data_IF_649100807008
#
_entry.id   IF_649100807008
#
_cell.length_a   1.000
_cell.length_b   1.000
_cell.length_c   1.000
_cell.angle_alpha   90.00
_cell.angle_beta   90.00
_cell.angle_gamma   90.00
#
_symmetry.space_group_name_H-M   'P 1'
#
loop_
_entity.id
_entity.type
_entity.pdbx_description
1 polymer ?
#
# COMPACT_ATOMS: atom_id res chain seq x y z
N UNK A 1 10.65 -6.29 -4.80
CA UNK A 1 10.32 -6.22 -3.15
C UNK A 1 10.78 -6.93 -2.33
N UNK A 2 11.82 -6.85 -1.34
CA UNK A 2 12.05 -8.07 -0.21
C UNK A 2 10.80 -8.27 0.88
N UNK A 3 10.72 -9.95 0.62
CA UNK A 3 9.47 -10.46 1.08
C UNK A 3 9.45 -10.14 2.97
N UNK A 4 11.18 -10.22 3.12
CA UNK A 4 11.22 -9.87 4.81
C UNK A 4 10.68 -8.40 5.29
N UNK A 5 10.53 -7.71 4.41
CA UNK A 5 10.09 -6.40 4.68
C UNK A 5 8.36 -6.20 4.35
N UNK A 6 7.76 -7.26 4.08
CA UNK A 6 6.62 -6.94 3.64
C UNK A 6 5.62 -7.71 5.00
N UNK A 7 6.03 -8.16 5.92
CA UNK A 7 5.25 -9.01 7.35
C UNK A 7 4.66 -10.14 7.05
N UNK A 8 4.15 -10.28 5.52
CA UNK A 8 3.29 -11.28 5.36
C UNK A 8 4.04 -12.26 4.75
N UNK A 9 3.35 -13.59 5.34
CA UNK A 9 3.77 -15.12 5.36
C UNK A 9 3.29 -14.97 3.51
N UNK A 10 2.18 -14.90 2.60
CA UNK A 10 2.36 -14.58 1.57
C UNK A 10 2.77 -14.77 0.62
N UNK A 11 3.79 -13.69 0.92
CA UNK A 11 4.37 -13.41 -0.17
C UNK A 11 5.80 -14.27 -0.29
N UNK A 12 6.03 -14.94 0.58
CA UNK A 12 7.17 -16.17 0.64
C UNK A 12 6.71 -16.97 -0.51
N UNK A 13 5.53 -17.17 -0.97
CA UNK A 13 5.36 -18.25 -1.84
C UNK A 13 5.22 -17.87 -3.05
N UNK A 14 5.05 -16.57 -3.21
CA UNK A 14 4.96 -15.22 -5.26
C UNK A 14 6.25 -15.19 -4.96
N UNK A 15 7.39 -15.25 -3.90
CA UNK A 15 8.84 -15.10 -4.39
C UNK A 15 9.65 -16.05 -5.11
N UNK A 16 10.47 -15.11 -5.84
CA UNK A 16 11.11 -16.00 -6.95
C UNK A 16 12.03 -16.83 -5.73
N UNK A 17 12.52 -16.50 -4.67
CA UNK A 17 14.06 -16.87 -4.38
C UNK A 17 13.44 -17.14 -2.72
N UNK A 18 12.45 -16.76 -2.29
CA UNK A 18 12.62 -16.58 -1.02
C UNK A 18 13.01 -15.04 -0.48
N UNK A 19 12.93 -14.41 -1.04
CA UNK A 19 13.68 -13.17 -0.95
C UNK A 19 13.18 -11.89 -1.44
N UNK A 20 12.75 -11.54 -2.53
CA UNK A 20 12.20 -11.43 -3.56
C UNK A 20 10.77 -11.60 -4.35
N UNK A 21 9.96 -10.85 -4.55
CA UNK A 21 9.19 -10.86 -5.09
C UNK A 21 9.49 -9.56 -6.38
N UNK A 22 9.51 -10.67 -7.46
CA UNK A 22 9.57 -9.36 -8.58
C UNK A 22 8.77 -8.52 -9.55
N UNK A 23 7.29 -9.24 -9.32
CA UNK A 23 6.08 -8.63 -9.44
C UNK A 23 5.97 -7.30 -8.25
N UNK A 24 6.85 -7.12 -7.65
CA UNK A 24 6.06 -5.90 -6.41
C UNK A 24 6.09 -4.52 -7.54
N UNK A 25 5.11 -3.95 -6.77
CA UNK A 25 4.72 -2.48 -7.95
C UNK A 25 5.91 -1.70 -7.01
N UNK A 26 6.27 -1.39 -6.38
CA UNK A 26 7.17 -0.33 -5.71
C UNK A 26 8.26 -0.37 -6.04
N UNK A 27 9.30 -1.44 -6.48
CA UNK A 27 10.16 -1.16 -7.57
C UNK A 27 10.02 -0.83 -8.89
N UNK A 28 8.86 -1.23 -9.24
CA UNK A 28 8.76 -0.39 -10.71
C UNK A 28 8.08 0.74 -10.94
N UNK A 29 7.10 1.11 -9.54
CA UNK A 29 7.29 2.80 -9.73
C UNK A 29 8.74 3.46 -9.26
N UNK A 30 9.41 3.03 -8.69
CA UNK A 30 10.53 4.08 -7.87
C UNK A 30 11.46 3.80 -9.02
N UNK A 31 12.39 2.50 -9.46
CA UNK A 31 13.51 1.75 -9.69
C UNK A 31 13.40 1.24 -11.28
N UNK A 32 12.19 1.47 -12.12
CA UNK A 32 11.81 0.61 -12.85
C UNK A 32 13.42 0.43 -14.36
N UNK A 33 14.03 -0.77 -14.15
CA UNK A 33 14.78 -0.43 -15.50
C UNK A 33 16.14 1.45 -15.39
N UNK A 34 16.22 1.77 -14.07
CA UNK A 34 17.05 2.81 -13.37
C UNK A 34 15.95 4.23 -13.63
N UNK A 35 14.56 3.98 -14.07
CA UNK A 35 13.63 4.92 -13.87
C UNK A 35 12.99 4.96 -12.63
N UNK A 36 12.90 6.18 -12.05
CA UNK A 36 11.94 6.44 -11.11
C UNK A 36 10.83 7.29 -11.86
N UNK A 37 9.94 6.28 -11.80
CA UNK A 37 8.46 6.69 -13.17
C UNK A 37 7.72 7.28 -12.21
N UNK A 38 7.28 7.48 -10.72
CA UNK A 38 6.69 8.68 -9.90
C UNK A 38 7.24 9.96 -10.33
N UNK A 39 8.27 9.75 -9.85
CA UNK A 39 9.22 11.40 -9.80
C UNK A 39 9.08 12.04 -11.15
N UNK A 40 9.19 10.96 -12.38
CA UNK A 40 9.08 11.28 -13.50
C UNK A 40 7.73 12.11 -13.96
N UNK A 41 7.00 11.30 -14.07
CA UNK A 41 5.60 11.98 -13.77
C UNK A 41 5.36 13.13 -13.34
N UNK A 42 5.37 13.32 -12.24
CA UNK A 42 5.31 14.86 -11.08
C UNK A 42 5.61 15.42 -11.93
N UNK A 43 7.13 15.46 -11.95
CA UNK A 43 7.75 16.52 -13.21
C UNK A 43 7.37 17.41 -14.44
N UNK A 44 7.20 16.05 -15.27
CA UNK A 44 6.31 16.01 -16.18
C UNK A 44 5.24 16.87 -15.81
N UNK A 45 4.15 16.51 -15.26
CA UNK A 45 2.56 17.29 -14.64
C UNK A 45 2.86 18.69 -14.25
N UNK A 46 4.29 19.07 -13.35
CA UNK A 46 4.57 20.32 -13.18
C UNK A 46 4.81 21.70 -14.16
N UNK A 47 5.56 20.82 -15.15
CA UNK A 47 6.14 21.71 -16.47
C UNK A 47 5.18 21.31 -17.54
N UNK A 48 4.40 20.10 -17.52
CA UNK A 48 3.22 19.95 -18.74
C UNK A 48 2.09 20.12 -18.20
N UNK A 49 1.11 20.70 -17.53
CA UNK A 49 0.19 20.46 -17.09
C UNK A 49 -0.91 19.57 -17.42
N UNK A 50 -1.35 19.55 -19.06
CA UNK A 50 -2.17 19.41 -20.04
C UNK A 50 -1.81 18.32 -20.97
N UNK A 51 -0.55 17.50 -20.24
CA UNK A 51 -0.14 16.28 -20.79
C UNK A 51 -0.91 15.27 -20.71
N UNK A 52 -0.36 14.29 -21.79
CA UNK A 52 -1.25 12.97 -21.58
C UNK A 52 -0.19 12.04 -21.73
N UNK A 53 0.92 11.99 -21.30
CA UNK A 53 1.99 11.69 -21.00
C UNK A 53 2.44 10.73 -19.71
N UNK A 54 1.89 11.48 -18.71
CA UNK A 54 2.03 11.14 -17.81
C UNK A 54 1.66 9.63 -17.07
N UNK A 55 2.24 8.91 -17.76
CA UNK A 55 1.68 7.06 -17.40
C UNK A 55 3.31 6.58 -16.60
N UNK A 56 2.87 5.35 -15.72
CA UNK A 56 3.47 4.81 -14.95
C UNK A 56 3.17 3.23 -15.92
N UNK A 57 4.48 2.97 -16.10
CA UNK A 57 4.25 1.44 -16.83
C UNK A 57 4.35 0.31 -15.80
N UNK A 58 3.58 -0.85 -15.09
CA UNK A 58 3.44 -1.81 -14.49
C UNK A 58 4.36 -3.40 -14.81
N UNK A 59 3.22 -3.69 -15.65
CA UNK A 59 3.55 -4.81 -16.38
C UNK A 59 4.53 -4.84 -17.41
N UNK A 60 5.64 -5.54 -18.06
CA UNK A 60 6.50 -5.44 -19.11
C UNK A 60 6.52 -7.15 -19.91
N UNK A 61 6.81 -6.74 -20.90
CA UNK A 61 6.83 -8.25 -21.77
C UNK A 61 7.62 -8.97 -20.93
N UNK A 62 8.81 -8.94 -20.03
CA UNK A 62 9.53 -9.78 -19.70
C UNK A 62 9.03 -10.40 -18.83
N UNK A 63 8.28 -10.10 -18.50
CA UNK A 63 7.14 -10.75 -17.16
C UNK A 63 6.75 -12.21 -17.35
N UNK A 64 6.31 -12.52 -18.79
CA UNK A 64 5.95 -13.27 -19.59
C UNK A 64 6.51 -14.67 -19.58
N UNK A 65 8.45 -14.32 -19.56
CA UNK A 65 9.39 -14.96 -19.47
C UNK A 65 9.70 -16.22 -19.22
N UNK A 66 8.75 -16.27 -17.88
CA UNK A 66 8.29 -17.19 -17.01
C UNK A 66 9.88 -17.14 -15.99
N UNK A 67 10.11 -16.28 -15.54
CA UNK A 67 11.48 -15.68 -14.53
C UNK A 67 10.56 -15.40 -13.38
N UNK A 68 9.12 -15.04 -13.46
CA UNK A 68 8.40 -14.26 -12.49
C UNK A 68 7.42 -15.25 -12.29
N UNK A 69 7.21 -15.38 -11.20
CA UNK A 69 6.19 -16.11 -10.20
C UNK A 69 5.15 -15.03 -10.02
N UNK A 70 4.88 -14.44 -9.80
CA UNK A 70 3.86 -13.20 -9.61
C UNK A 70 3.94 -12.25 -10.63
N UNK A 71 3.13 -12.40 -12.19
CA UNK A 71 2.95 -11.70 -13.25
C UNK A 71 2.40 -10.44 -12.87
N UNK A 72 2.69 -8.77 -12.36
CA UNK A 72 1.99 -8.06 -12.57
C UNK A 72 0.36 -8.30 -13.25
N UNK A 73 -0.49 -7.77 -12.30
CA UNK A 73 -1.49 -7.86 -12.90
C UNK A 73 -2.15 -6.57 -13.32
N UNK A 74 -1.67 -5.04 -12.96
CA UNK A 74 -2.02 -3.96 -13.09
C UNK A 74 -0.78 -3.66 -14.49
N UNK A 75 -1.71 -2.98 -15.27
CA UNK A 75 -0.60 -2.90 -16.19
C UNK A 75 -0.22 -1.24 -16.32
N UNK A 76 -0.95 -0.60 -16.16
CA UNK A 76 -0.55 1.07 -16.30
C UNK A 76 -1.38 1.96 -15.25
N UNK A 77 -1.02 3.11 -14.92
CA UNK A 77 -0.94 4.42 -14.24
C UNK A 77 -1.52 5.22 -15.07
N UNK A 78 -1.87 6.02 -15.36
CA UNK A 78 -1.97 7.24 -16.06
C UNK A 78 -2.73 8.55 -14.86
N UNK A 79 -2.22 9.75 -15.39
CA UNK A 79 -2.46 11.26 -14.63
C UNK A 79 -2.45 11.61 -15.74
N UNK A 80 -3.55 12.66 -15.17
CA UNK A 80 -4.15 14.18 -16.04
C UNK A 80 -4.59 15.02 -14.35
N UNK A 81 -3.98 16.42 -15.31
CA UNK A 81 -4.84 17.40 -14.44
C UNK A 81 -5.64 18.23 -15.41
N UNK A 82 -7.23 18.32 -14.82
CA UNK A 82 -8.10 18.45 -15.17
C UNK A 82 -9.10 19.48 -15.17
N UNK A 83 -9.16 20.90 -15.07
CA UNK A 83 -9.66 21.97 -14.10
C UNK A 83 -9.20 21.97 -13.07
N UNK A 84 -8.21 22.21 -12.32
CA UNK A 84 -7.29 22.22 -11.25
C UNK A 84 -7.33 20.83 -9.77
N UNK A 85 -7.71 19.91 -11.03
CA UNK A 85 -7.85 18.90 -9.84
C UNK A 85 -6.92 17.71 -10.42
N UNK A 86 -6.51 16.71 -10.15
CA UNK A 86 -5.56 15.28 -10.50
C UNK A 86 -6.27 14.22 -10.93
N UNK A 87 -6.45 13.76 -11.99
CA UNK A 87 -7.38 12.55 -12.31
C UNK A 87 -6.30 10.89 -12.45
N UNK A 88 -7.20 9.93 -12.60
CA UNK A 88 -6.22 9.29 -12.51
C UNK A 88 -7.23 7.99 -13.02
N UNK A 89 -6.25 7.11 -13.76
CA UNK A 89 -6.47 5.53 -14.75
C UNK A 89 -6.00 4.70 -14.37
N UNK A 90 -6.23 3.57 -13.83
CA UNK A 90 -5.65 2.36 -13.47
C UNK A 90 -5.97 1.33 -14.73
N UNK A 91 -5.33 0.99 -15.76
CA UNK A 91 -5.71 -0.68 -15.96
C UNK A 91 -5.14 -1.37 -15.88
N UNK A 92 -5.72 -2.39 -15.52
CA UNK A 92 -5.31 -3.97 -15.20
C UNK A 92 -5.88 -4.72 -16.54
N UNK A 93 -5.03 -6.34 -16.36
CA UNK A 93 -5.21 -7.63 -16.85
C UNK A 93 -6.28 -8.40 -16.45
N UNK A 94 -6.06 -8.43 -15.40
CA UNK A 94 -7.10 -8.92 -14.00
C UNK A 94 -7.42 -8.71 -12.48
N UNK A 95 -7.94 -9.02 -12.49
CA UNK A 95 -8.13 -8.19 -10.94
C UNK A 95 -9.54 -9.29 -10.25
N UNK A 96 -9.43 -9.46 -9.09
CA UNK A 96 -10.41 -10.22 -8.12
C UNK A 96 -11.02 -9.14 -7.24
N UNK A 97 -12.62 -9.33 -8.08
CA UNK A 97 -13.06 -8.71 -7.19
C UNK A 97 -13.66 -8.14 -5.51
N UNK A 98 -13.54 -9.47 -4.71
CA UNK A 98 -13.31 -9.57 -3.43
C UNK A 98 -12.63 -8.88 -2.78
N UNK A 99 -11.17 -9.67 -2.96
CA UNK A 99 -10.37 -9.86 -2.31
C UNK A 99 -9.07 -8.18 -2.95
N UNK A 100 -8.97 -8.77 -4.29
CA UNK A 100 -7.94 -7.77 -4.54
C UNK A 100 -8.46 -5.89 -4.55
N UNK A 101 -10.13 -6.13 -5.42
CA UNK A 101 -10.24 -4.76 -5.88
C UNK A 101 -10.15 -4.00 -4.55
N UNK A 102 -10.53 -4.09 -3.25
CA UNK A 102 -10.46 -2.80 -2.40
C UNK A 102 -9.15 -2.67 -1.96
N UNK A 103 -8.14 -3.70 -1.53
CA UNK A 103 -7.02 -3.35 -1.82
C UNK A 103 -6.21 -2.49 -2.63
N UNK A 104 -6.54 -2.76 -3.54
CA UNK A 104 -6.65 -2.26 -4.98
C UNK A 104 -6.25 -0.79 -5.08
N UNK A 105 -7.99 -0.58 -5.18
CA UNK A 105 -8.42 0.57 -5.22
C UNK A 105 -8.20 1.86 -4.14
N UNK A 106 -7.75 0.94 -3.10
CA UNK A 106 -7.16 1.89 -1.93
C UNK A 106 -5.35 2.03 -2.01
N UNK A 107 -4.71 1.46 -2.36
CA UNK A 107 -3.30 1.40 -2.48
C UNK A 107 -3.53 3.27 -3.70
N UNK A 108 -4.34 2.34 -4.95
CA UNK A 108 -4.21 3.02 -6.05
C UNK A 108 -4.75 4.94 -5.56
N UNK A 109 -5.67 5.12 -5.24
CA UNK A 109 -6.49 6.27 -4.72
C UNK A 109 -5.34 6.71 -3.45
N UNK A 110 -5.14 6.33 -3.06
CA UNK A 110 -3.84 6.75 -1.68
C UNK A 110 -2.25 7.67 -3.00
N UNK A 111 -2.17 6.49 -4.25
CA UNK A 111 -0.74 6.89 -4.36
C UNK A 111 -1.70 8.42 -5.31
N UNK A 112 -2.98 8.63 -5.97
CA UNK A 112 -3.50 9.32 -6.47
C UNK A 112 -3.63 10.80 -5.71
N UNK A 113 -3.78 10.53 -4.04
CA UNK A 113 -3.82 11.69 -3.50
C UNK A 113 -2.70 11.96 -3.06
N UNK A 114 -0.96 11.49 -2.77
CA UNK A 114 0.07 11.90 -2.54
C UNK A 114 0.47 12.81 -3.85
N UNK A 115 0.45 12.13 -5.19
CA UNK A 115 0.59 12.94 -5.84
C UNK A 115 -0.02 14.63 -6.04
N UNK A 116 -1.47 14.71 -6.06
CA UNK A 116 -2.48 15.60 -6.15
C UNK A 116 -1.83 17.04 -5.05
N UNK A 117 -1.31 15.86 -3.46
CA UNK A 117 -0.81 16.49 -2.58
C UNK A 117 0.70 17.03 -2.69
N UNK A 118 1.27 16.67 -3.48
CA UNK A 118 2.65 16.97 -4.10
C UNK A 118 2.80 17.99 -4.84
N UNK A 119 1.69 18.08 -5.94
CA UNK A 119 1.51 19.27 -7.11
C UNK A 119 0.84 20.44 -6.50
N UNK A 120 0.29 20.20 -5.10
CA UNK A 120 -1.00 21.54 -4.24
C UNK A 120 -2.14 21.25 -5.50
N UNK A 121 -2.62 20.10 -5.55
CA UNK A 121 -4.37 20.50 -6.68
C UNK A 121 -5.15 19.33 -5.22
N UNK A 122 -6.43 19.63 -5.83
CA UNK A 122 -7.57 18.71 -5.54
C UNK A 122 -7.79 17.31 -6.04
N UNK A 123 -8.41 16.62 -5.83
CA UNK A 123 -8.44 15.17 -5.82
C UNK A 123 -9.84 15.28 -6.75
N UNK A 124 -9.24 14.64 -7.92
CA UNK A 124 -9.99 14.17 -9.37
C UNK A 124 -10.72 12.77 -9.38
N UNK A 125 -11.08 12.52 -10.77
CA UNK A 125 -12.02 11.61 -10.65
C UNK A 125 -10.69 10.56 -10.89
N UNK A 126 -11.35 9.42 -10.27
CA UNK A 126 -10.19 8.08 -10.52
C UNK A 126 -11.06 6.94 -11.10
N UNK A 127 -10.09 6.12 -11.85
CA UNK A 127 -11.06 5.45 -12.99
C UNK A 127 -10.45 4.06 -12.67
N UNK A 128 -11.07 3.15 -12.96
CA UNK A 128 -10.64 1.27 -12.69
C UNK A 128 -10.90 0.83 -13.47
N UNK A 129 -9.88 0.21 -14.58
CA UNK A 129 -10.08 -0.62 -16.12
C UNK A 129 -9.62 -2.22 -15.13
N UNK A 130 -10.17 -3.22 -15.35
CA UNK A 130 -10.14 -4.59 -15.19
C UNK A 130 -10.71 -5.47 -16.61
N UNK A 131 -9.56 -6.01 -17.39
CA UNK A 131 -9.99 -6.55 -18.62
C UNK A 131 -10.77 -8.04 -18.40
N UNK A 132 -10.62 -8.97 -17.05
CA UNK A 132 -10.98 -9.76 -16.20
C UNK A 132 -11.12 -9.46 -14.81
N UNK A 133 -11.97 -9.48 -14.51
CA UNK A 133 -12.83 -9.42 -13.33
C UNK A 133 -13.47 -10.08 -12.74
N UNK A 134 -12.73 -10.70 -11.82
CA UNK A 134 -13.57 -12.14 -11.22
C UNK A 134 -13.69 -12.68 -9.69
N UNK A 135 -14.50 -13.50 -9.56
CA UNK A 135 -14.49 -14.03 -8.03
C UNK A 135 -14.45 -15.69 -8.22
N UNK A 136 -13.23 -15.92 -7.57
CA UNK A 136 -12.24 -16.94 -7.43
C UNK A 136 -13.56 -18.19 -6.86
N UNK A 137 -13.52 -19.09 -7.09
CA UNK A 137 -15.11 -20.41 -6.41
C UNK A 137 -15.14 -20.14 -4.60
N UNK A 138 -14.06 -20.36 -4.33
CA UNK A 138 -13.61 -20.75 -2.82
C UNK A 138 -13.80 -19.00 -1.77
N UNK A 139 -14.18 -18.32 -2.70
CA UNK A 139 -14.83 -16.87 -1.81
C UNK A 139 -16.04 -16.75 -2.45
N UNK A 140 -17.04 -17.85 -3.00
CA UNK A 140 -18.57 -17.44 -3.65
C UNK A 140 -18.86 -17.65 -2.03
N UNK A 141 -19.29 -18.79 -1.37
CA UNK A 141 -19.98 -18.24 0.01
C UNK A 141 -19.69 -16.82 0.75
N UNK A 142 -17.53 -17.03 0.88
CA UNK A 142 -18.16 -15.38 1.72
C UNK A 142 -18.42 -13.79 1.27
N UNK A 143 -18.30 -13.96 0.04
CA UNK A 143 -19.03 -13.06 -0.78
C UNK A 143 -20.56 -12.97 -0.78
N UNK A 144 -21.09 -13.85 -1.06
CA UNK A 144 -22.63 -14.00 -0.31
C UNK A 144 -22.96 -13.34 0.47
N UNK A 145 -22.40 -14.25 1.88
CA UNK A 145 -22.24 -13.29 3.28
C UNK A 145 -22.25 -12.15 3.44
N UNK A 146 -21.49 -11.42 2.85
CA UNK A 146 -21.42 -10.07 2.96
C UNK A 146 -22.46 -9.50 2.40
N UNK A 147 -22.72 -10.05 0.64
CA UNK A 147 -23.89 -9.26 -0.18
C UNK A 147 -24.92 -9.04 1.27
N UNK A 148 -25.21 -10.04 1.80
CA UNK A 148 -26.54 -10.19 2.57
C UNK A 148 -26.07 -9.68 4.41
N UNK A 149 -25.24 -8.83 4.51
CA UNK A 149 -25.43 -7.38 5.51
C UNK A 149 -26.64 -6.65 5.55
N UNK A 150 -26.89 -6.61 4.80
CA UNK A 150 -28.04 -5.85 4.53
C UNK A 150 -27.98 -3.86 4.83
N UNK A 151 -26.97 -3.32 5.42
CA UNK A 151 -26.17 -2.09 5.90
C UNK A 151 -24.90 -1.77 5.38
N UNK A 152 -24.74 -1.31 4.65
CA UNK A 152 -23.47 -0.57 4.77
C UNK A 152 -23.22 0.89 4.84
N UNK A 153 -22.85 1.23 6.23
CA UNK A 153 -22.44 2.23 6.28
C UNK A 153 -21.20 2.93 5.32
N UNK A 154 -21.62 4.19 4.98
CA UNK A 154 -20.51 4.72 4.18
C UNK A 154 -19.73 5.46 5.89
N UNK A 155 -18.79 5.48 5.60
CA UNK A 155 -17.38 6.09 6.38
C UNK A 155 -16.64 6.62 5.24
N UNK A 156 -16.30 8.17 5.64
CA UNK A 156 -15.71 8.76 4.69
C UNK A 156 -13.62 8.28 5.23
N UNK A 157 -12.98 8.17 4.88
CA UNK A 157 -11.54 8.72 5.41
C UNK A 157 -10.97 9.91 5.56
N UNK A 158 -10.39 10.69 6.00
CA UNK A 158 -10.30 11.50 6.42
C UNK A 158 -8.98 12.03 5.54
N UNK A 159 -9.22 12.85 4.82
CA UNK A 159 -8.43 13.31 3.50
C UNK A 159 -6.76 13.91 4.15
N UNK A 160 -5.72 13.42 3.45
CA UNK A 160 -4.53 13.48 3.64
C UNK A 160 -4.38 15.23 4.01
N UNK A 161 -3.45 15.39 5.04
CA UNK A 161 -2.97 16.65 4.85
C UNK A 161 -2.59 17.92 3.91
N UNK A 162 -2.58 18.34 3.61
CA UNK A 162 -2.30 19.35 3.03
C UNK A 162 -0.69 20.13 3.04
N UNK A 163 -0.31 19.79 2.21
CA UNK A 163 1.08 20.41 1.49
C UNK A 163 2.48 19.28 0.84
N UNK A 164 3.61 19.71 1.10
CA UNK A 164 4.48 17.92 0.91
C UNK A 164 4.23 16.69 1.57
N UNK A 165 3.77 15.90 1.24
CA UNK A 165 3.70 14.79 1.91
C UNK A 165 4.84 13.49 2.04
N UNK A 166 6.26 13.87 1.44
CA UNK A 166 7.27 12.94 1.47
C UNK A 166 7.91 13.04 2.42
N UNK A 167 7.93 14.52 3.57
CA UNK A 167 8.66 13.88 4.45
C UNK A 167 8.38 13.23 5.83
N UNK A 168 6.65 13.51 5.84
CA UNK A 168 5.67 12.43 6.82
C UNK A 168 5.37 10.71 5.90
N UNK A 169 5.81 10.74 4.95
CA UNK A 169 5.67 9.20 4.30
C UNK A 169 7.14 8.90 4.48
N UNK A 170 7.87 9.75 4.88
CA UNK A 170 9.49 8.77 5.16
C UNK A 170 9.40 8.53 6.83
N UNK A 171 8.92 9.24 7.68
CA UNK A 171 8.86 9.40 9.39
C UNK A 171 7.88 8.13 9.31
N UNK A 172 6.77 7.89 8.57
CA UNK A 172 5.82 6.58 8.48
C UNK A 172 6.89 5.01 7.92
N UNK A 173 7.64 5.49 7.12
CA UNK A 173 8.32 4.17 6.64
C UNK A 173 9.40 3.82 8.20
N UNK A 174 9.75 4.55 8.36
CA UNK A 174 10.80 4.10 9.35
C UNK A 174 10.00 4.04 10.78
N UNK A 175 9.09 4.35 11.24
CA UNK A 175 7.89 3.97 12.20
C UNK A 175 7.37 2.68 11.78
N UNK A 176 7.12 2.24 10.27
CA UNK A 176 6.73 0.71 9.82
C UNK A 176 8.12 0.00 10.08
N UNK A 177 9.41 0.58 10.00
CA UNK A 177 10.40 -0.53 10.18
C UNK A 177 11.07 -1.08 11.21
N UNK A 178 10.52 0.00 12.43
CA UNK A 178 10.79 -0.20 13.97
C UNK A 178 9.72 -0.79 14.65
N UNK A 179 8.68 -0.83 14.04
CA UNK A 179 7.44 -1.66 14.57
C UNK A 179 7.52 -2.63 14.42
N UNK A 180 7.77 -2.90 12.69
CA UNK A 180 8.18 -4.53 12.36
C UNK A 180 9.00 -5.27 12.62
N UNK A 181 9.91 -4.53 13.18
CA UNK A 181 11.29 -5.18 14.45
C UNK A 181 11.02 -5.24 15.57
N UNK A 182 9.87 -4.87 16.46
CA UNK A 182 9.30 -5.04 17.50
C UNK A 182 9.24 -4.34 18.56
N UNK A 183 10.37 -2.90 18.30
CA UNK A 183 10.25 -1.92 18.98
C UNK A 183 8.82 -1.28 19.26
N UNK A 184 8.52 -1.03 20.52
CA UNK A 184 7.66 -0.49 21.15
C UNK A 184 7.80 1.11 21.01
N UNK A 185 6.97 1.92 19.98
CA UNK A 185 6.98 3.36 19.76
C UNK A 185 5.93 3.70 20.17
N UNK A 186 5.71 5.58 20.85
CA UNK A 186 4.51 6.23 20.72
C UNK A 186 4.45 6.99 19.40
N UNK A 187 3.40 7.05 18.55
CA UNK A 187 3.35 7.52 17.29
C UNK A 187 3.70 9.28 17.80
N UNK A 188 3.42 9.34 19.11
CA UNK A 188 3.96 10.94 19.41
C UNK A 188 5.98 11.16 19.16
N UNK A 189 6.17 10.46 18.83
CA UNK A 189 7.95 10.78 18.84
C UNK A 189 7.83 10.56 17.09
N UNK A 190 7.61 11.03 16.70
CA UNK A 190 7.65 11.34 15.55
C UNK A 190 7.34 12.97 15.08
N UNK A 191 6.56 13.58 16.05
CA UNK A 191 5.87 14.86 15.86
C UNK A 191 5.25 15.01 14.43
N UNK A 192 4.73 14.23 13.96
CA UNK A 192 3.50 14.13 13.08
C UNK A 192 2.43 14.44 13.11
N UNK A 193 1.28 14.85 11.85
CA UNK A 193 0.28 15.17 11.96
C UNK A 193 -1.00 13.68 12.39
N UNK A 194 -1.93 13.92 13.07
CA UNK A 194 -2.58 12.70 13.51
C UNK A 194 -3.33 11.89 12.59
N UNK A 195 -3.34 12.26 11.11
CA UNK A 195 -3.73 11.21 9.97
C UNK A 195 -3.09 10.71 10.09
N UNK A 196 -1.15 10.72 9.67
CA UNK A 196 -0.38 9.60 9.79
C UNK A 196 0.11 9.34 11.05
N UNK A 197 -0.03 9.87 12.26
CA UNK A 197 -0.07 9.18 13.61
C UNK A 197 -0.54 7.75 13.64
N UNK A 198 -2.32 8.15 12.81
CA UNK A 198 -3.12 6.87 13.14
C UNK A 198 -2.88 5.96 12.09
N UNK A 199 -2.09 6.07 11.04
CA UNK A 199 -1.59 4.94 10.22
C UNK A 199 -0.53 4.38 11.45
N UNK A 200 0.60 4.50 11.73
CA UNK A 200 1.73 4.31 12.61
C UNK A 200 0.82 3.43 13.81
N UNK A 201 -0.22 3.82 14.66
CA UNK A 201 -1.30 3.42 14.97
C UNK A 201 -1.89 1.89 14.45
N UNK A 202 -2.28 1.72 13.32
CA UNK A 202 -2.90 0.43 13.23
C UNK A 202 -1.54 0.04 12.58
N UNK A 203 -0.14 0.18 12.44
CA UNK A 203 1.01 -0.76 12.39
C UNK A 203 1.43 -1.40 14.15
N UNK A 204 1.19 -0.64 14.70
CA UNK A 204 1.31 -1.21 16.38
C UNK A 204 -0.06 -1.77 16.02
N UNK A 205 -1.19 -2.09 16.38
CA UNK A 205 -2.09 -2.83 16.58
C UNK A 205 -1.83 -3.72 16.06
N UNK A 206 -1.79 -3.95 14.93
CA UNK A 206 -1.57 -5.17 14.33
C UNK A 206 0.29 -6.47 14.79
N UNK A 207 1.07 -5.03 15.39
CA UNK A 207 2.06 -5.95 16.06
C UNK A 207 1.79 -6.12 17.16
N UNK A 208 0.74 -5.30 18.20
CA UNK A 208 0.62 -5.94 19.41
C UNK A 208 -1.19 -6.67 19.27
N UNK A 209 -0.79 -7.89 18.36
CA UNK A 209 -1.66 -8.86 18.63
C UNK A 209 -1.94 -9.75 19.43
N UNK A 210 -3.46 -10.15 20.32
CA UNK A 210 -3.14 -10.94 21.20
C UNK A 210 -2.79 -10.16 22.50
N UNK A 211 -2.38 -8.94 22.76
CA UNK A 211 -1.77 -7.88 23.77
C UNK A 211 -3.43 -6.87 23.83
N UNK A 212 -4.33 -7.71 24.79
CA UNK A 212 -5.42 -6.39 25.40
C UNK A 212 -5.11 -5.09 25.68
N UNK A 213 -4.50 -5.48 26.39
CA UNK A 213 -3.86 -4.01 27.22
C UNK A 213 -2.84 -2.97 25.74
N UNK A 214 -2.11 -3.39 25.49
CA UNK A 214 -1.80 -2.56 24.26
C UNK A 214 -2.86 -1.99 23.16
N UNK A 215 -3.67 -2.87 22.72
CA UNK A 215 -4.93 -3.03 21.84
C UNK A 215 -5.33 -1.91 22.69
N UNK A 216 -6.01 -1.57 23.75
CA UNK A 216 -6.97 -0.77 24.39
C UNK A 216 -6.70 0.85 24.54
N UNK A 217 -5.19 0.76 24.67
CA UNK A 217 -4.45 1.97 24.87
C UNK A 217 -4.47 2.55 22.95
N UNK A 218 -3.76 1.93 22.19
CA UNK A 218 -4.14 2.32 21.14
C UNK A 218 -5.22 2.89 20.57
N UNK A 219 -6.46 2.25 20.35
CA UNK A 219 -7.54 2.12 20.33
C UNK A 219 -8.28 3.34 20.78
N UNK A 220 -7.75 3.89 22.63
CA UNK A 220 -8.05 5.34 22.87
C UNK A 220 -7.30 6.90 22.02
N UNK A 221 -6.44 6.38 21.81
CA UNK A 221 -5.76 6.89 21.27
C UNK A 221 -5.31 7.34 19.82
N UNK A 222 -6.58 6.68 18.96
CA UNK A 222 -6.65 7.08 17.74
C UNK A 222 -8.12 8.16 17.50
N UNK A 223 -7.50 9.06 16.37
CA UNK A 223 -7.88 10.73 15.98
C UNK A 223 -9.43 10.16 15.48
N UNK A 224 -8.92 9.19 14.45
CA UNK A 224 -10.19 8.31 13.63
C UNK A 224 -10.71 7.54 13.95
N UNK A 225 -11.73 7.54 15.39
CA UNK A 225 -12.61 6.33 15.57
C UNK A 225 -12.52 5.09 14.51
N UNK A 226 -13.32 5.26 13.33
CA UNK A 226 -13.75 3.50 12.40
C UNK A 226 -13.21 3.08 12.54
N UNK A 227 -11.57 3.31 12.65
CA UNK A 227 -10.67 2.40 12.63
C UNK A 227 -10.68 1.00 13.87
N UNK A 228 -11.46 1.44 14.78
CA UNK A 228 -11.71 1.03 15.88
C UNK A 228 -12.10 -0.78 15.76
N UNK A 229 -12.65 -0.99 15.16
CA UNK A 229 -12.98 -1.99 14.78
C UNK A 229 -12.08 -3.78 14.14
N UNK A 230 -11.17 -2.75 13.03
CA UNK A 230 -10.16 -3.55 12.99
C UNK A 230 -8.65 -3.63 14.17
N UNK A 231 -8.89 -2.43 14.96
CA UNK A 231 -7.79 -2.62 15.69
C UNK A 231 -8.24 -3.86 16.95
N UNK A 232 -9.76 -3.36 17.65
CA UNK A 232 -10.40 -4.34 18.37
C UNK A 232 -10.12 -6.19 17.84
N UNK A 233 -10.67 -6.40 16.28
CA UNK A 233 -10.13 -7.76 16.05
C UNK A 233 -8.56 -8.26 16.39
N UNK A 234 -7.67 -7.44 16.39
CA UNK A 234 -6.60 -7.46 17.05
C UNK A 234 -6.25 -8.41 18.34
N UNK A 235 -7.16 -8.17 19.30
CA UNK A 235 -7.21 -9.56 20.52
C UNK A 235 -7.41 -10.60 20.39
N UNK A 236 -8.04 -11.01 20.07
CA UNK A 236 -8.54 -12.71 19.60
C UNK A 236 -7.35 -13.22 18.63
N UNK A 237 -5.79 -12.21 18.18
CA UNK A 237 -5.21 -13.08 17.16
C UNK A 237 -4.06 -13.12 18.34
N UNK A 238 -2.98 -14.42 17.51
CA UNK A 238 -1.97 -15.32 18.27
C UNK A 238 -1.02 -13.65 18.19
N UNK A 239 -0.08 -14.02 19.46
CA UNK A 239 0.81 -12.54 19.19
C UNK A 239 2.08 -12.78 18.38
N UNK A 240 2.68 -11.77 17.98
CA UNK A 240 3.62 -11.66 16.46
C UNK A 240 4.69 -12.44 17.40
N UNK A 241 5.41 -13.23 16.57
CA UNK A 241 6.98 -13.43 16.78
C UNK A 241 7.53 -12.81 15.32
N UNK A 242 8.30 -11.95 16.31
CA UNK A 242 9.08 -10.97 15.67
C UNK A 242 10.59 -11.74 15.17
N UNK A 243 10.57 -12.06 14.14
CA UNK A 243 11.82 -12.89 13.41
C UNK A 243 13.27 -11.85 13.13
N UNK A 244 13.97 -11.73 13.58
CA UNK A 244 15.31 -11.29 14.11
C UNK A 244 15.72 -10.80 12.43
N UNK A 245 16.23 -10.10 12.38
CA UNK A 245 16.82 -9.32 10.60
C UNK A 245 17.30 -10.65 10.38
N UNK A 246 17.66 -10.96 9.24
CA UNK A 246 18.59 -12.25 8.68
C UNK A 246 19.97 -11.33 8.49
N UNK A 247 20.76 -11.39 9.25
CA UNK A 247 22.53 -11.13 8.92
C UNK A 247 22.44 -11.99 8.19
N UNK A 248 23.07 -10.67 7.01
CA UNK A 248 24.30 -11.17 6.22
C UNK A 248 25.52 -11.87 6.31
N UNK A 249 26.19 -12.85 6.00
CA UNK A 249 27.33 -13.24 6.16
C UNK A 249 27.89 -13.31 4.47
N UNK A 250 28.04 -12.03 4.36
CA UNK A 250 28.70 -11.85 2.94
C UNK A 250 29.79 -13.08 3.03
N UNK A 251 29.98 -13.51 1.78
CA UNK A 251 30.96 -14.96 1.20
C UNK A 251 31.94 -14.18 1.35
N UNK A 252 32.84 -13.92 1.83
CA UNK A 252 34.38 -13.75 2.39
C UNK A 252 35.02 -14.24 0.09
N UNK A 253 35.47 -14.04 -0.32
CA UNK A 253 35.83 -13.97 -1.74
C UNK A 253 36.86 -14.45 -1.25
N UNK A 254 37.08 -15.67 -1.57
CA UNK A 254 38.42 -16.65 -2.02
C UNK A 254 38.87 -15.97 -3.68
N UNK A 255 40.12 -15.87 -3.02
CA UNK A 255 40.76 -14.99 -4.22
C UNK A 255 41.00 -15.80 -5.15
#
# INVERSE_FOLDING_TARGET
>A
MRVHETGSSSYVKESEDGERVLGGYGPRLFNQRAVDQLRTIIDLLKSRPDTRQAVIQLFNAEDLSGACKAVPCTTTMQFMIRRGRLHMLVTMRSNDAFKGLPHDVFCFTMIQELVARTLGLAIGIYKHFAGSMHLYDNNREAAQQYLNEAVQASIEMPPMPAGDPWPAVAKLLQAEELVRNGLDLDARFFDIHPYWGDLIRLLQAFAASGDAAKIQSIKSAMSFKPYGPYIESRRGKKPRVVKPPVQFILPLGSR
#
